data_IF_050655527935
#
_entry.id   IF_050655527935
#
_cell.length_a   1.000
_cell.length_b   1.000
_cell.length_c   1.000
_cell.angle_alpha   90.00
_cell.angle_beta   90.00
_cell.angle_gamma   90.00
#
_symmetry.space_group_name_H-M   'P 1'
#
loop_
_entity.id
_entity.type
_entity.pdbx_description
1 polymer ?
#
# COMPACT_ATOMS: atom_id res chain seq x y z
N UNK A 1 13.16 -16.15 -2.44
CA UNK A 1 11.80 -16.64 -1.38
C UNK A 1 11.47 -18.09 -2.26
N UNK A 2 11.60 -19.05 -0.97
CA UNK A 2 10.68 -20.37 -1.40
C UNK A 2 9.67 -20.31 -1.96
N UNK A 3 8.90 -21.62 -2.71
CA UNK A 3 7.33 -21.82 -3.36
C UNK A 3 6.64 -21.61 -1.80
N UNK A 4 6.91 -22.38 -1.24
CA UNK A 4 5.75 -21.92 0.59
C UNK A 4 6.27 -20.39 1.04
N UNK A 5 7.12 -19.95 1.33
CA UNK A 5 6.61 -18.65 1.56
C UNK A 5 6.18 -18.01 0.82
N UNK A 6 6.27 -17.82 -0.33
CA UNK A 6 5.30 -17.53 -1.85
C UNK A 6 4.17 -17.41 -1.09
N UNK A 7 3.86 -19.21 -1.11
CA UNK A 7 1.95 -19.04 -0.63
C UNK A 7 1.32 -18.41 0.45
N UNK A 8 2.61 -18.73 1.57
CA UNK A 8 2.08 -18.08 2.67
C UNK A 8 1.47 -16.38 2.75
N UNK A 9 2.71 -15.85 1.68
CA UNK A 9 2.00 -14.46 1.28
C UNK A 9 1.10 -14.20 0.85
N UNK A 10 0.67 -14.80 -0.37
CA UNK A 10 -0.19 -14.82 -1.26
C UNK A 10 -1.44 -15.47 0.14
N UNK A 11 -1.74 -16.57 0.54
CA UNK A 11 -2.66 -16.28 1.65
C UNK A 11 -3.15 -15.32 2.46
N UNK A 12 -1.82 -14.32 2.89
CA UNK A 12 -1.95 -13.07 3.61
C UNK A 12 -2.35 -11.71 2.90
N UNK A 13 -2.25 -12.16 1.37
CA UNK A 13 -2.95 -11.09 0.48
C UNK A 13 -4.27 -11.65 0.08
N UNK A 14 -4.69 -12.40 0.05
CA UNK A 14 -6.17 -13.13 -0.14
C UNK A 14 -6.53 -12.46 0.94
N UNK A 15 -6.16 -12.51 2.16
CA UNK A 15 -6.92 -12.33 3.45
C UNK A 15 -6.83 -10.87 3.63
N UNK A 16 -6.27 -10.05 3.26
CA UNK A 16 -6.16 -8.94 2.91
C UNK A 16 -7.01 -8.22 2.08
N UNK A 17 -7.18 -8.54 1.05
CA UNK A 17 -8.35 -8.62 0.07
C UNK A 17 -9.73 -9.05 0.47
N UNK A 18 -9.86 -9.89 1.17
CA UNK A 18 -11.14 -10.05 1.82
C UNK A 18 -11.66 -9.37 3.59
N UNK A 19 -10.38 -8.49 3.75
CA UNK A 19 -10.73 -7.85 4.85
C UNK A 19 -10.92 -6.22 3.91
N UNK A 20 -10.66 -6.24 2.65
CA UNK A 20 -10.94 -4.87 2.51
C UNK A 20 -12.43 -4.69 1.95
N UNK A 21 -13.08 -5.92 1.60
CA UNK A 21 -14.32 -6.37 0.65
C UNK A 21 -15.10 -6.00 2.08
N UNK A 22 -14.68 -6.82 3.34
CA UNK A 22 -15.67 -6.78 3.91
C UNK A 22 -15.91 -5.33 5.12
N UNK A 23 -14.73 -4.82 5.13
CA UNK A 23 -14.56 -3.33 5.35
C UNK A 23 -15.53 -2.73 4.86
N UNK A 24 -15.45 -2.46 3.34
CA UNK A 24 -16.14 -1.32 2.42
C UNK A 24 -17.57 -1.85 2.27
N UNK A 25 -17.58 -3.48 2.46
CA UNK A 25 -19.23 -3.51 2.28
C UNK A 25 -20.06 -3.24 3.84
N UNK A 26 -19.53 -3.58 4.58
CA UNK A 26 -20.61 -2.98 6.01
C UNK A 26 -20.39 -1.45 5.98
N UNK A 27 -19.61 -0.98 5.28
CA UNK A 27 -19.79 0.94 5.47
C UNK A 27 -20.71 1.38 4.53
N UNK A 28 -20.66 0.88 3.59
CA UNK A 28 -21.58 0.98 2.02
C UNK A 28 -20.99 1.88 1.77
N UNK A 29 -19.70 2.14 1.45
CA UNK A 29 -18.88 3.00 0.87
C UNK A 29 -17.31 3.08 1.49
N UNK A 30 -16.45 3.21 0.50
CA UNK A 30 -15.02 3.51 0.49
C UNK A 30 -14.27 2.80 -1.00
N UNK A 31 -13.20 2.88 -0.69
CA UNK A 31 -11.97 2.66 -1.89
C UNK A 31 -11.00 1.04 -2.27
N UNK A 32 -12.17 0.42 -2.57
CA UNK A 32 -11.67 -1.24 -2.33
C UNK A 32 -10.90 -1.46 -3.65
N UNK A 33 -11.34 -0.57 -5.03
CA UNK A 33 -10.22 -0.81 -5.94
C UNK A 33 -8.51 -0.51 -6.10
N UNK A 34 -8.32 0.83 -5.05
CA UNK A 34 -6.58 1.22 -5.12
C UNK A 34 -6.37 0.25 -3.53
N UNK A 35 -6.99 -0.59 -2.84
CA UNK A 35 -6.97 -1.25 -1.66
C UNK A 35 -6.37 -2.63 -2.03
N UNK A 36 -6.73 -3.03 -2.87
CA UNK A 36 -7.22 -4.69 -3.69
C UNK A 36 -5.48 -4.69 -4.41
N UNK A 37 -5.35 -3.51 -5.25
CA UNK A 37 -4.24 -3.92 -6.05
C UNK A 37 -2.73 -3.69 -5.23
N UNK A 38 -2.83 -3.13 -4.18
CA UNK A 38 -1.79 -3.49 -3.12
C UNK A 38 -1.26 -4.42 -2.02
N UNK A 39 -2.21 -5.46 -2.17
CA UNK A 39 -2.12 -6.30 -1.07
C UNK A 39 -0.68 -7.21 -1.26
N UNK A 40 -0.45 -7.43 -2.42
CA UNK A 40 0.83 -8.43 -2.12
C UNK A 40 1.68 -7.54 -1.32
N UNK A 41 2.01 -6.19 -1.88
CA UNK A 41 3.04 -5.56 -1.09
C UNK A 41 3.05 -5.17 -0.27
N UNK A 42 1.58 -4.69 0.74
CA UNK A 42 1.10 -4.69 2.19
C UNK A 42 1.58 -6.41 2.65
N UNK A 43 1.40 -7.92 2.13
CA UNK A 43 1.69 -8.88 2.46
C UNK A 43 3.19 -8.98 2.41
N UNK A 44 4.30 -8.66 1.85
CA UNK A 44 5.28 -9.06 1.79
C UNK A 44 5.75 -7.73 3.14
N UNK A 45 5.52 -6.52 3.23
CA UNK A 45 6.31 -5.52 3.54
C UNK A 45 5.93 -6.06 5.69
N UNK A 46 4.64 -6.35 5.41
CA UNK A 46 4.10 -6.67 7.20
C UNK A 46 4.90 -7.66 7.61
N UNK A 47 4.95 -8.81 6.47
CA UNK A 47 5.30 -10.61 7.37
C UNK A 47 6.30 -11.09 6.88
N UNK A 48 7.37 -10.47 6.07
CA UNK A 48 9.05 -9.93 5.81
C UNK A 48 9.96 -8.98 5.71
N UNK A 49 9.04 -7.97 5.39
CA UNK A 49 10.22 -7.48 5.18
C UNK A 49 10.34 -5.87 6.95
N UNK A 50 9.15 -6.09 7.30
CA UNK A 50 9.19 -4.13 8.06
C UNK A 50 9.88 -5.27 9.48
N UNK A 51 10.60 -4.32 10.44
CA UNK A 51 10.40 -4.37 11.84
C UNK A 51 9.67 -3.87 12.82
N UNK A 52 8.46 -4.60 12.76
CA UNK A 52 7.58 -4.10 13.23
C UNK A 52 6.31 -5.21 14.30
N UNK A 53 6.69 -4.93 15.43
CA UNK A 53 5.76 -5.56 16.64
C UNK A 53 4.58 -5.30 16.90
N UNK A 54 3.20 -5.77 16.72
CA UNK A 54 1.86 -5.38 16.82
C UNK A 54 1.57 -5.26 18.70
N UNK A 55 2.56 -6.00 19.51
CA UNK A 55 2.43 -5.33 20.64
C UNK A 55 3.48 -4.43 21.27
N UNK A 56 3.80 -3.95 20.65
CA UNK A 56 5.05 -2.28 20.75
C UNK A 56 4.35 -1.53 19.28
N UNK A 57 3.47 -1.31 18.88
CA UNK A 57 3.01 -0.55 17.71
C UNK A 57 3.28 1.12 18.00
N UNK A 58 4.02 1.62 19.14
CA UNK A 58 4.96 2.73 18.89
C UNK A 58 6.03 2.12 19.02
N UNK A 59 7.11 1.27 19.08
CA UNK A 59 8.44 1.84 19.35
C UNK A 59 9.20 2.59 18.31
N UNK A 60 9.75 3.60 18.95
CA UNK A 60 10.45 4.18 18.02
C UNK A 60 11.46 4.21 17.20
N UNK A 61 11.66 2.66 17.55
CA UNK A 61 12.83 2.11 16.54
C UNK A 61 12.50 0.97 15.75
N UNK A 62 11.33 1.02 15.42
CA UNK A 62 10.51 0.20 14.32
C UNK A 62 10.49 1.13 12.91
N UNK A 63 10.90 -0.11 11.63
CA UNK A 63 10.44 0.53 10.84
C UNK A 63 8.53 1.49 10.42
N UNK A 64 8.87 2.55 9.37
CA UNK A 64 7.54 3.68 9.17
C UNK A 64 6.81 2.91 7.94
N UNK A 65 5.28 2.49 8.18
CA UNK A 65 4.57 2.62 6.57
C UNK A 65 3.89 4.14 6.42
N UNK A 66 4.14 4.73 5.56
CA UNK A 66 3.14 5.81 5.35
C UNK A 66 2.60 5.41 3.56
N UNK A 67 1.05 4.90 4.13
CA UNK A 67 -0.19 4.99 3.08
C UNK A 67 -0.46 6.54 2.52
N UNK A 68 0.80 6.83 1.24
CA UNK A 68 0.46 8.08 0.76
C UNK A 68 -1.18 8.84 0.06
N UNK A 69 -1.75 7.56 -0.41
CA UNK A 69 -2.46 7.29 -1.11
C UNK A 69 -3.87 6.99 -0.11
N UNK A 70 -4.12 7.82 1.10
CA UNK A 70 -4.86 7.62 2.11
C UNK A 70 -6.12 6.98 1.72
N UNK A 71 -6.73 7.12 0.80
CA UNK A 71 -8.36 6.24 0.26
C UNK A 71 -8.00 4.79 0.51
N UNK A 72 -6.73 4.84 0.31
CA UNK A 72 -6.43 2.85 -0.01
C UNK A 72 -6.86 2.69 1.37
N UNK A 73 -6.97 3.45 2.46
CA UNK A 73 -7.27 2.81 4.41
C UNK A 73 -7.80 1.73 4.15
N UNK A 74 -8.38 1.49 3.74
CA UNK A 74 -9.16 -0.10 3.36
C UNK A 74 -8.30 -1.50 3.62
N UNK A 75 -7.22 -1.40 2.34
CA UNK A 75 -5.97 -2.24 2.52
C UNK A 75 -5.35 -2.19 3.35
N UNK A 76 -4.53 -0.81 3.90
CA UNK A 76 -3.69 -1.04 5.18
C UNK A 76 -4.27 -1.52 6.37
N UNK A 77 -5.73 -1.17 6.44
CA UNK A 77 -6.21 -1.89 7.47
C UNK A 77 -6.56 -3.02 7.86
N UNK A 78 -7.08 -3.70 6.95
CA UNK A 78 -6.86 -5.34 6.46
C UNK A 78 -5.37 -5.45 6.50
N UNK A 79 -4.17 -5.72 6.32
CA UNK A 79 -3.04 -5.64 6.43
C UNK A 79 -2.51 -5.58 8.07
N UNK A 80 -2.88 -4.60 8.55
CA UNK A 80 -2.98 -4.64 10.17
C UNK A 80 -3.74 -5.31 10.87
N UNK A 81 -4.51 -5.98 10.78
CA UNK A 81 -5.42 -6.22 11.18
C UNK A 81 -4.93 -8.03 10.74
N UNK A 82 -4.61 -8.38 9.90
CA UNK A 82 -4.13 -9.38 9.56
C UNK A 82 -2.62 -9.48 10.23
N UNK A 83 -1.48 -8.62 10.33
CA UNK A 83 -0.59 -8.76 11.14
C UNK A 83 -1.11 -9.08 12.97
N UNK A 84 -2.33 -8.51 13.27
CA UNK A 84 -2.60 -8.71 14.54
C UNK A 84 -2.19 -7.04 15.39
N UNK A 85 -2.44 -6.28 14.71
CA UNK A 85 -2.33 -4.82 15.46
C UNK A 85 -3.65 -4.46 16.51
N UNK A 86 -4.92 -4.71 15.93
CA UNK A 86 -6.19 -5.31 16.03
C UNK A 86 -6.96 -6.44 15.94
N UNK A 87 -8.15 -6.74 16.26
CA UNK A 87 -9.10 -7.95 16.12
C UNK A 87 -9.81 -7.19 14.23
N UNK A 88 -9.90 -8.34 13.82
CA UNK A 88 -10.13 -8.38 12.64
C UNK A 88 -11.59 -8.66 12.24
N UNK A 89 -12.17 -8.54 13.39
CA UNK A 89 -13.54 -8.15 13.35
C UNK A 89 -13.46 -7.09 13.18
N UNK A 90 -13.00 -6.22 13.43
CA UNK A 90 -13.23 -4.83 13.88
C UNK A 90 -13.12 -3.73 12.16
N UNK A 91 -12.66 -4.59 11.51
CA UNK A 91 -13.33 -3.84 9.75
C UNK A 91 -14.00 -3.82 9.65
N UNK A 92 -15.53 -4.59 10.07
CA UNK A 92 -16.43 -4.72 10.06
C UNK A 92 -17.18 -3.31 10.56
N UNK A 93 -16.52 -2.34 11.73
CA UNK A 93 -16.85 -1.04 11.81
C UNK A 93 -16.38 0.43 11.07
N UNK A 94 -15.74 -0.01 10.15
CA UNK A 94 -15.05 0.81 9.34
C UNK A 94 -16.12 1.90 8.53
N UNK A 95 -15.82 3.24 9.07
CA UNK A 95 -16.55 4.26 8.76
C UNK A 95 -17.82 4.93 9.54
N UNK A 96 -17.74 3.78 10.50
CA UNK A 96 -19.29 3.65 11.82
C UNK A 96 -19.03 5.23 12.32
N UNK A 97 -19.79 5.47 13.13
CA UNK A 97 -20.28 6.53 14.17
C UNK A 97 -19.35 5.78 15.33
N UNK A 98 -18.59 6.19 15.70
CA UNK A 98 -17.28 5.73 17.06
C UNK A 98 -16.41 4.93 16.66
N UNK A 99 -16.47 4.25 16.10
CA UNK A 99 -15.00 3.29 14.91
C UNK A 99 -14.01 4.11 15.23
N UNK A 100 -12.54 3.70 15.58
CA UNK A 100 -11.49 4.15 15.11
C UNK A 100 -10.74 3.82 13.96
N UNK A 101 -11.38 2.99 12.94
CA UNK A 101 -10.96 3.17 11.59
C UNK A 101 -11.79 3.88 10.85
N UNK A 102 -11.55 5.32 10.55
CA UNK A 102 -11.82 6.07 9.96
C UNK A 102 -11.69 5.88 8.08
N UNK A 103 -12.40 7.08 7.39
CA UNK A 103 -12.29 6.95 5.93
C UNK A 103 -10.97 6.90 5.26
N UNK A 104 -9.45 7.83 6.46
CA UNK A 104 -8.40 7.30 5.73
C UNK A 104 -7.84 7.06 7.40
N UNK A 105 -6.19 6.85 6.99
CA UNK A 105 -5.79 6.72 8.36
C UNK A 105 -5.64 7.60 9.35
N UNK A 106 -5.77 7.44 10.47
CA UNK A 106 -5.37 8.02 11.71
C UNK A 106 -4.35 7.93 12.56
N UNK A 107 -3.33 7.91 12.55
CA UNK A 107 -2.11 7.66 13.42
C UNK A 107 -2.61 8.18 15.15
N UNK A 108 -3.13 8.37 15.85
CA UNK A 108 -3.38 8.95 16.89
C UNK A 108 -4.65 8.04 17.25
N UNK A 109 -5.44 7.19 16.31
CA UNK A 109 -6.87 6.65 16.61
C UNK A 109 -6.29 5.20 16.50
N UNK A 110 -5.56 4.25 15.54
CA UNK A 110 -5.44 3.39 14.60
C UNK A 110 -3.62 3.03 15.17
N UNK A 111 -3.82 1.37 15.76
CA UNK A 111 -2.80 0.84 16.09
C UNK A 111 -1.90 0.77 14.83
N UNK A 112 -0.38 0.89 14.88
CA UNK A 112 0.46 0.57 13.45
C UNK A 112 0.57 1.81 12.50
N UNK A 113 -0.53 2.64 12.09
CA UNK A 113 -1.03 3.38 11.34
C UNK A 113 0.24 4.32 12.00
N UNK A 114 1.12 5.07 10.72
CA UNK A 114 2.15 5.88 11.46
C UNK A 114 1.83 7.48 11.07
N UNK A 115 1.12 7.45 9.59
CA UNK A 115 0.77 9.14 9.44
C UNK A 115 -0.75 9.09 9.34
N UNK A 116 -1.28 10.29 9.79
CA UNK A 116 -2.47 10.28 8.85
C UNK A 116 -2.45 11.08 7.49
N UNK A 117 -3.37 9.96 6.88
CA UNK A 117 -3.02 10.89 5.34
C UNK A 117 -4.59 11.28 4.68
N UNK A 118 -4.39 11.54 3.29
CA UNK A 118 -6.06 11.42 2.82
C UNK A 118 -5.81 12.88 1.81
N UNK A 119 -4.86 13.80 2.31
CA UNK A 119 -4.98 14.72 1.15
C UNK A 119 -3.90 14.52 0.37
N UNK A 120 -3.55 13.81 -0.56
CA UNK A 120 -3.15 13.39 -2.10
C UNK A 120 -1.55 14.02 -1.69
N UNK A 121 -0.50 13.91 -1.77
CA UNK A 121 0.94 14.49 -2.13
C UNK A 121 1.42 14.71 -0.30
N UNK A 122 0.55 15.11 0.30
CA UNK A 122 1.27 14.62 1.51
C UNK A 122 1.73 13.76 2.53
N UNK A 123 1.47 12.80 2.40
CA UNK A 123 1.52 11.45 2.72
C UNK A 123 3.40 11.69 2.26
N UNK A 124 3.81 11.57 1.45
CA UNK A 124 5.62 11.43 0.45
C UNK A 124 6.01 12.17 1.54
N UNK A 125 5.71 13.73 1.57
CA UNK A 125 6.21 14.71 2.36
C UNK A 125 6.42 14.28 3.51
N UNK A 126 5.44 13.71 4.34
CA UNK A 126 6.08 13.24 5.94
C UNK A 126 6.98 11.81 5.82
N UNK A 127 6.44 10.96 4.81
CA UNK A 127 7.65 10.15 4.98
C UNK A 127 9.14 10.22 4.38
N UNK A 128 9.66 11.48 3.95
CA UNK A 128 10.77 12.03 3.48
C UNK A 128 11.00 12.72 4.99
N UNK A 129 10.05 13.52 5.05
CA UNK A 129 10.67 13.92 7.05
C UNK A 129 10.56 12.87 8.19
N UNK A 130 10.26 11.77 7.56
CA UNK A 130 10.71 10.80 8.80
C UNK A 130 11.46 10.06 8.70
N UNK A 131 12.14 10.01 7.43
CA UNK A 131 13.48 9.26 6.94
C UNK A 131 14.36 9.75 7.33
N UNK A 132 14.27 11.64 6.87
CA UNK A 132 15.34 12.60 7.20
C UNK A 132 15.69 13.01 8.68
N UNK A 133 14.62 12.36 9.52
CA UNK A 133 14.40 12.62 11.23
C UNK A 133 15.27 11.19 11.78
N UNK A 134 14.87 10.18 11.31
CA UNK A 134 16.03 8.77 11.39
C UNK A 134 17.33 8.79 11.11
N UNK A 135 17.68 9.63 9.94
CA UNK A 135 19.11 9.94 9.36
C UNK A 135 19.61 10.61 10.41
N UNK A 136 19.12 11.95 10.85
CA UNK A 136 19.71 12.87 11.91
C UNK A 136 19.90 12.40 13.08
N UNK A 137 18.82 11.23 13.58
CA UNK A 137 19.01 10.84 14.85
C UNK A 137 20.15 9.62 15.20
N UNK A 138 20.46 9.00 14.02
CA UNK A 138 21.37 7.86 13.85
C UNK A 138 20.79 6.41 14.14
N UNK A 139 19.84 6.42 13.35
CA UNK A 139 18.29 5.22 13.61
C UNK A 139 18.53 4.46 12.61
N UNK A 140 18.67 3.76 12.72
CA UNK A 140 18.78 2.37 11.92
C UNK A 140 17.27 1.85 11.39
N UNK A 141 16.44 2.76 10.37
CA UNK A 141 15.25 2.12 10.48
C UNK A 141 14.89 2.57 9.01
N UNK A 142 14.23 2.07 8.36
CA UNK A 142 13.26 2.30 6.76
C UNK A 142 11.97 2.83 7.43
N UNK A 143 12.00 3.61 5.83
CA UNK A 143 10.55 4.56 5.74
C UNK A 143 9.98 4.06 4.30
N UNK A 144 8.86 3.79 4.56
CA UNK A 144 8.70 2.94 3.29
C UNK A 144 7.18 3.76 3.17
N UNK A 145 6.66 4.39 1.49
CA UNK A 145 5.79 5.22 0.82
C UNK A 145 4.93 4.55 0.17
N UNK A 146 3.74 4.34 0.22
CA UNK A 146 2.85 3.91 -1.08
C UNK A 146 1.76 5.27 -1.58
N UNK A 147 2.61 5.35 -2.76
CA UNK A 147 1.84 6.65 -3.66
C UNK A 147 1.09 6.23 -4.94
N UNK A 148 -0.12 7.18 -5.10
CA UNK A 148 -0.49 6.66 -6.33
C UNK A 148 -0.43 6.72 -7.65
N UNK A 149 -0.18 6.85 -8.71
CA UNK A 149 0.14 7.21 -10.11
C UNK A 149 -0.92 8.24 -10.84
N UNK A 150 -2.21 8.73 -9.89
CA UNK A 150 -3.04 10.03 -10.08
C UNK A 150 -2.51 10.76 -8.97
N UNK A 151 -2.03 10.23 -7.70
CA UNK A 151 -1.77 11.26 -6.75
C UNK A 151 -0.13 11.87 -6.82
N UNK A 152 0.14 11.52 -7.53
CA UNK A 152 2.27 12.40 -8.23
C UNK A 152 1.54 13.50 -9.05
N UNK A 153 0.44 13.66 -9.81
CA UNK A 153 -0.08 14.76 -10.50
C UNK A 153 0.01 15.89 -9.38
N UNK A 154 0.02 15.87 -8.04
CA UNK A 154 -0.21 16.96 -7.17
C UNK A 154 1.49 16.83 -7.35
N UNK A 155 1.83 18.66 -6.86
CA UNK A 155 2.90 19.63 -7.03
C UNK A 155 3.67 19.08 -6.03
N UNK A 156 3.00 18.79 -4.66
CA UNK A 156 3.92 18.43 -3.91
C UNK A 156 4.51 17.03 -3.47
N UNK A 157 4.57 16.31 -4.48
CA UNK A 157 4.90 15.12 -4.54
C UNK A 157 6.44 15.17 -5.17
N UNK A 158 6.29 16.37 -6.09
CA UNK A 158 7.55 16.33 -6.74
C UNK A 158 8.90 17.45 -5.52
N UNK A 159 7.91 18.07 -4.98
CA UNK A 159 8.89 18.59 -3.87
C UNK A 159 9.55 17.72 -2.97
N UNK A 160 8.96 16.88 -2.36
CA UNK A 160 9.21 15.86 -1.78
C UNK A 160 10.37 14.59 -2.20
N UNK A 161 9.93 14.62 -3.65
CA UNK A 161 10.98 13.87 -4.16
C UNK A 161 12.26 14.00 -4.44
N UNK A 162 12.05 16.06 -4.64
CA UNK A 162 13.64 16.82 -4.91
C UNK A 162 14.31 16.51 -3.80
N UNK A 163 13.35 16.90 -2.60
CA UNK A 163 13.72 16.95 -1.04
C UNK A 163 14.47 15.76 -0.74
N UNK A 164 14.14 14.36 -1.12
CA UNK A 164 14.14 13.69 -0.87
C UNK A 164 16.27 12.97 -1.18
N UNK A 165 16.30 13.70 -2.48
CA UNK A 165 17.04 12.82 -3.33
C UNK A 165 18.20 13.95 -2.80
N UNK A 166 17.98 15.42 -2.23
CA UNK A 166 18.95 16.27 -2.31
C UNK A 166 19.41 15.88 -0.88
N UNK A 167 18.57 15.22 0.08
CA UNK A 167 19.04 14.67 1.42
C UNK A 167 19.98 13.25 1.32
N UNK A 168 19.60 12.28 0.01
CA UNK A 168 19.74 11.34 -0.18
C UNK A 168 19.35 10.10 0.76
N UNK A 169 18.52 10.62 0.81
CA UNK A 169 17.60 9.34 1.87
C UNK A 169 17.55 8.04 1.65
N UNK A 170 18.50 7.48 1.57
CA UNK A 170 18.68 6.40 0.97
C UNK A 170 17.80 5.06 1.91
N UNK A 171 17.37 5.90 3.36
CA UNK A 171 16.58 4.56 3.98
C UNK A 171 14.83 5.36 3.47
N UNK A 172 14.58 5.93 2.44
CA UNK A 172 13.04 5.66 2.02
C UNK A 172 13.16 5.38 0.65
N UNK A 173 11.85 3.83 1.22
CA UNK A 173 11.84 2.98 -0.33
C UNK A 173 10.07 3.80 -1.06
N UNK A 174 10.02 4.30 -1.85
CA UNK A 174 8.36 5.15 -2.34
C UNK A 174 7.85 3.81 -3.65
N UNK A 175 7.24 3.09 -2.77
CA UNK A 175 6.10 2.30 -3.78
C UNK A 175 5.29 3.29 -4.47
N UNK A 176 5.54 3.24 -5.91
CA UNK A 176 4.44 3.91 -6.57
C UNK A 176 3.43 3.27 -7.50
N UNK A 177 2.39 3.23 -6.82
CA UNK A 177 1.08 2.06 -7.57
C UNK A 177 0.50 2.13 -8.75
N UNK A 178 0.99 1.98 -10.21
CA UNK A 178 0.97 2.47 -11.51
C UNK A 178 -0.37 1.54 -11.72
N UNK A 179 -1.20 1.41 -11.04
CA UNK A 179 -2.58 1.00 -11.81
C UNK A 179 -3.35 1.80 -13.08
N UNK A 180 -2.58 2.83 -12.99
CA UNK A 180 -3.62 3.57 -14.56
C UNK A 180 -4.62 4.14 -14.69
N UNK A 181 -5.59 4.27 -13.37
CA UNK A 181 -6.91 4.52 -13.32
C UNK A 181 -6.95 5.79 -11.81
N UNK A 182 -7.52 6.53 -12.38
CA UNK A 182 -8.18 7.76 -11.33
C UNK A 182 -9.68 7.67 -11.21
N UNK A 183 -10.04 8.61 -10.13
CA UNK A 183 -11.38 8.95 -9.93
C UNK A 183 -12.36 8.94 -11.08
N UNK A 184 -11.82 9.60 -12.21
CA UNK A 184 -12.45 9.96 -13.47
C UNK A 184 -12.18 9.24 -14.86
N UNK A 185 -11.58 8.72 -14.57
CA UNK A 185 -11.09 7.63 -15.99
C UNK A 185 -9.21 7.11 -15.78
N UNK A 186 -9.11 6.61 -17.09
CA UNK A 186 -7.37 6.57 -17.58
C UNK A 186 -6.52 7.76 -17.06
N UNK A 187 -5.35 7.46 -15.88
CA UNK A 187 -4.69 8.77 -15.79
C UNK A 187 -4.20 9.16 -17.07
N UNK A 188 -3.88 8.48 -18.15
CA UNK A 188 -3.47 8.87 -19.37
C UNK A 188 -4.22 9.47 -20.10
N UNK A 189 -5.71 10.12 -19.73
CA UNK A 189 -6.47 10.73 -20.13
C UNK A 189 -7.06 11.58 -19.67
N UNK A 190 -6.64 11.76 -18.61
CA UNK A 190 -7.54 12.76 -17.64
C UNK A 190 -6.02 13.91 -17.25
N UNK A 191 -4.85 13.18 -16.63
CA UNK A 191 -4.02 14.01 -16.62
C UNK A 191 -2.52 13.36 -16.78
N UNK A 192 -2.00 13.33 -17.70
CA UNK A 192 -0.90 12.18 -17.57
C UNK A 192 0.24 12.54 -16.61
N UNK A 193 0.66 11.63 -16.17
CA UNK A 193 2.01 11.73 -15.20
C UNK A 193 3.51 11.07 -16.20
N UNK A 194 3.06 10.42 -16.95
CA UNK A 194 4.28 9.84 -18.17
C UNK A 194 4.86 10.63 -18.31
N UNK A 195 6.64 10.32 -19.33
CA UNK A 195 6.50 9.18 -18.37
C UNK A 195 7.49 9.33 -16.87
N UNK A 196 6.55 8.54 -15.75
CA UNK A 196 6.86 8.54 -14.55
C UNK A 196 8.64 8.14 -14.20
N UNK A 197 9.53 7.07 -15.19
CA UNK A 197 10.34 6.59 -14.54
C UNK A 197 11.58 7.30 -15.29
N UNK A 198 11.45 8.25 -16.04
CA UNK A 198 12.32 9.24 -16.95
C UNK A 198 12.53 10.12 -15.65
N UNK A 199 11.10 10.37 -15.18
CA UNK A 199 10.86 11.78 -14.01
C UNK A 199 11.79 11.55 -12.79
N UNK A 200 11.36 10.30 -12.31
CA UNK A 200 12.23 10.23 -11.23
C UNK A 200 13.63 9.80 -11.18
N UNK A 201 13.81 9.48 -12.16
CA UNK A 201 15.48 8.99 -12.45
C UNK A 201 16.07 10.08 -12.63
N UNK A 202 15.23 11.17 -13.52
CA UNK A 202 15.97 12.94 -13.25
C UNK A 202 15.62 13.43 -11.98
N UNK A 203 15.18 13.28 -11.09
CA UNK A 203 14.99 13.34 -9.69
C UNK A 203 16.16 12.55 -8.80
N UNK A 204 17.13 11.86 -9.53
CA UNK A 204 17.85 11.09 -9.12
C UNK A 204 17.76 9.93 -7.77
N UNK A 205 16.55 9.73 -8.29
CA UNK A 205 16.10 8.45 -7.48
C UNK A 205 17.02 7.12 -8.20
N UNK A 206 16.82 5.88 -7.47
CA UNK A 206 17.21 4.50 -7.87
C UNK A 206 15.76 4.20 -7.89
N UNK A 207 15.53 4.03 -9.70
CA UNK A 207 14.73 3.31 -10.15
C UNK A 207 14.40 1.72 -10.41
N UNK A 208 13.17 1.02 -9.85
CA UNK A 208 12.81 -0.01 -10.23
C UNK A 208 11.24 0.18 -11.17
N UNK A 209 11.00 -0.90 -12.09
CA UNK A 209 9.67 -1.38 -12.24
C UNK A 209 9.78 -2.65 -12.39
N UNK A 210 8.56 -3.06 -11.87
CA UNK A 210 8.24 -4.31 -11.66
C UNK A 210 6.38 -4.33 -11.27
N UNK A 211 6.37 -6.16 -12.17
CA UNK A 211 4.59 -6.71 -11.83
C UNK A 211 4.91 -6.44 -10.07
N UNK A 212 3.41 -5.60 -9.59
CA UNK A 212 3.39 -5.28 -7.74
C UNK A 212 2.79 -7.01 -7.71
N UNK A 213 2.69 -7.55 -8.32
CA UNK A 213 1.69 -8.85 -8.33
C UNK A 213 2.72 -9.98 -8.10
N UNK A 214 4.12 -10.06 -8.34
CA UNK A 214 4.83 -11.14 -8.71
C UNK A 214 5.85 -10.78 -7.35
N UNK A 215 5.60 -11.72 -6.13
CA UNK A 215 7.09 -11.63 -5.01
C UNK A 215 8.20 -12.22 -5.53
N UNK A 216 8.66 -12.34 -6.63
CA UNK A 216 9.91 -12.26 -7.00
C UNK A 216 10.48 -11.34 -7.40
N UNK A 217 9.62 -10.67 -7.86
CA UNK A 217 9.82 -8.76 -8.28
C UNK A 217 9.94 -8.07 -7.26
N UNK A 218 9.10 -8.54 -6.27
CA UNK A 218 9.34 -7.73 -5.23
C UNK A 218 10.04 -7.95 -4.13
N UNK A 219 10.43 -8.99 -4.08
CA UNK A 219 11.77 -9.01 -3.08
C UNK A 219 13.12 -8.65 -3.26
N UNK A 220 13.54 -9.27 -5.55
CA UNK A 220 14.40 -8.29 -6.04
C UNK A 220 14.82 -7.05 -5.67
N UNK A 221 13.43 -6.49 -5.70
CA UNK A 221 13.37 -4.70 -5.84
C UNK A 221 13.76 -3.99 -4.24
N UNK A 222 13.30 -5.08 -3.58
CA UNK A 222 14.05 -4.60 -1.62
C UNK A 222 15.24 -4.74 -1.79
N UNK A 223 15.56 -5.82 -2.50
CA UNK A 223 17.04 -6.13 -2.28
C UNK A 223 18.13 -5.49 -3.15
N UNK A 224 17.52 -4.37 -3.94
CA UNK A 224 18.20 -3.57 -4.58
C UNK A 224 17.92 -2.12 -3.74
N UNK A 225 16.71 -1.90 -3.13
CA UNK A 225 16.84 -0.90 -2.42
C UNK A 225 17.87 -1.20 -1.04
N UNK A 226 17.85 -2.41 -0.61
CA UNK A 226 18.73 -2.16 0.62
C UNK A 226 20.15 -2.39 0.16
N UNK A 227 20.64 -2.30 -1.23
CA UNK A 227 21.96 -2.39 -1.80
C UNK A 227 22.44 -0.70 -2.28
N UNK A 228 21.59 0.13 -2.37
CA UNK A 228 21.25 1.44 -2.42
C UNK A 228 21.99 2.00 -1.45
N UNK A 229 22.78 3.04 -1.32
CA UNK A 229 23.02 3.74 0.13
C UNK A 229 23.19 4.98 -0.26
N UNK A 230 23.04 5.76 -1.28
CA UNK A 230 22.89 7.19 -1.52
C UNK A 230 21.64 7.96 -1.78
N UNK A 231 21.17 7.38 -2.87
CA UNK A 231 19.53 7.80 -3.02
C UNK A 231 18.50 6.86 -2.39
N UNK A 232 17.19 7.91 -2.63
CA UNK A 232 15.98 7.20 -2.12
C UNK A 232 15.91 6.52 -3.20
N UNK A 233 14.96 5.17 -3.36
CA UNK A 233 14.22 4.39 -4.18
C UNK A 233 12.98 4.53 -4.48
N UNK A 234 13.02 4.51 -5.57
CA UNK A 234 11.64 4.26 -6.29
C UNK A 234 10.90 2.89 -7.01
N UNK A 235 9.74 2.07 -6.68
CA UNK A 235 9.73 1.21 -7.07
C UNK A 235 8.22 1.09 -7.56
N UNK A 236 8.32 1.36 -8.94
CA UNK A 236 7.29 1.53 -9.99
C UNK A 236 6.26 0.55 -9.56
N UNK A 237 5.02 0.00 -9.11
CA UNK A 237 4.51 -1.23 -9.56
C UNK A 237 3.62 -0.83 -10.48
N UNK A 238 3.28 -1.72 -11.47
CA UNK A 238 2.81 -2.27 -12.49
C UNK A 238 1.48 -3.24 -12.03
N UNK A 239 0.27 -2.60 -11.29
CA UNK A 239 -0.41 -3.18 -11.05
C UNK A 239 -2.28 -3.19 -11.90
N UNK A 240 -2.79 -4.41 -10.96
CA UNK A 240 -4.30 -3.94 -11.58
C UNK A 240 -5.31 -3.71 -10.70
N UNK A 241 -5.72 -2.45 -10.96
CA UNK A 241 -6.56 -1.97 -9.80
C UNK A 241 -8.00 -2.29 -9.78
N UNK A 242 -8.17 -2.74 -8.40
CA UNK A 242 -9.07 -3.84 -7.98
C UNK A 242 -9.02 -5.51 -8.04
N UNK A 243 -7.57 -5.91 -7.89
CA UNK A 243 -7.42 -7.08 -8.08
C UNK A 243 -8.06 -8.14 -7.27
N UNK A 244 -8.41 -9.06 -8.02
CA UNK A 244 -8.76 -10.89 -7.40
C UNK A 244 -10.27 -10.67 -7.33
N UNK A 245 -11.11 -9.25 -7.80
CA UNK A 245 -12.41 -9.27 -7.66
C UNK A 245 -12.76 -9.31 -9.08
N UNK A 246 -13.51 -10.12 -10.02
CA UNK A 246 -13.35 -10.31 -11.44
C UNK A 246 -14.49 -9.07 -12.25
N UNK A 247 -15.26 -8.35 -11.23
CA UNK A 247 -15.68 -7.45 -11.79
C UNK A 247 -15.21 -6.37 -11.40
N UNK A 248 -14.19 -5.96 -10.55
CA UNK A 248 -13.34 -4.46 -9.88
C UNK A 248 -12.24 -4.37 -10.89
N UNK A 249 -11.24 -5.23 -11.44
CA UNK A 249 -10.57 -5.46 -11.87
C UNK A 249 -10.74 -4.79 -13.27
N UNK A 250 -9.67 -3.57 -13.30
CA UNK A 250 -9.52 -2.17 -14.43
C UNK A 250 -11.04 -1.41 -14.66
N UNK A 251 -11.56 -1.18 -13.42
CA UNK A 251 -12.94 -1.57 -13.64
C UNK A 251 -13.03 0.37 -12.40
N UNK A 252 -13.16 1.71 -13.29
CA UNK A 252 -13.18 3.11 -12.49
C UNK A 252 -14.33 3.41 -11.66
N UNK A 253 -14.93 2.68 -11.46
CA UNK A 253 -16.59 2.95 -10.89
C UNK A 253 -15.58 2.39 -8.98
N UNK A 254 -15.07 1.19 -8.87
CA UNK A 254 -14.67 1.16 -7.68
C UNK A 254 -13.89 1.41 -7.10
N UNK A 255 -13.28 2.70 -7.56
CA UNK A 255 -12.01 3.58 -7.27
C UNK A 255 -13.05 3.97 -6.04
N UNK A 256 -14.19 4.42 -5.81
CA UNK A 256 -14.98 4.62 -4.42
C UNK A 256 -16.27 4.34 -4.16
N UNK A 257 -16.72 3.11 -4.64
CA UNK A 257 -17.74 2.25 -4.45
C UNK A 257 -17.48 1.03 -3.68
N UNK A 258 -18.37 1.29 -2.29
CA UNK A 258 -18.45 -0.16 -1.79
C UNK A 258 -19.70 -0.89 -2.18
N UNK A 259 -19.45 -2.68 -2.47
CA UNK A 259 -19.59 -3.57 -2.66
C UNK A 259 -21.54 -3.23 -2.15
N UNK A 260 -22.75 -3.70 -2.88
CA UNK A 260 -23.87 -4.65 -2.32
C UNK A 260 -23.60 -5.78 -1.39
N UNK A 261 -24.73 -5.75 -1.35
CA UNK A 261 -24.74 -7.38 -0.71
C UNK A 261 -24.77 -8.85 -1.80
N UNK A 262 -25.15 -8.68 -2.83
CA UNK A 262 -25.16 -9.24 -4.17
C UNK A 262 -23.36 -8.81 -4.87
N UNK A 263 -23.09 -7.96 -4.77
CA UNK A 263 -21.21 -8.04 -5.29
C UNK A 263 -20.56 -8.39 -4.26
N UNK A 264 -20.97 -8.02 -2.60
CA UNK A 264 -19.97 -8.43 -1.65
C UNK A 264 -19.62 -10.36 -1.91
N UNK A 265 -20.72 -10.79 -2.08
CA UNK A 265 -21.44 -12.47 -2.03
C UNK A 265 -20.22 -13.40 -3.19
N UNK A 266 -20.41 -12.52 -3.94
CA UNK A 266 -19.55 -12.85 -5.48
C UNK A 266 -18.05 -12.38 -4.97
N UNK A 267 -17.90 -11.41 -4.98
CA UNK A 267 -16.40 -11.17 -4.23
C UNK A 267 -15.86 -12.28 -3.48
N UNK A 268 -16.45 -12.39 -2.05
CA UNK A 268 -16.12 -12.96 -0.84
C UNK A 268 -15.86 -14.85 -1.65
N UNK A 269 -16.83 -15.31 -2.63
CA UNK A 269 -16.40 -16.21 -3.67
C UNK A 269 -15.66 -16.74 -4.03
N UNK A 270 -15.55 -15.71 -4.77
CA UNK A 270 -13.80 -15.62 -5.40
C UNK A 270 -13.05 -15.61 -4.71
N UNK A 271 -12.69 -14.84 -3.69
CA UNK A 271 -11.61 -14.22 -2.83
C UNK A 271 -11.28 -16.07 -1.98
N UNK A 272 -12.50 -16.63 -1.82
CA UNK A 272 -12.35 -18.14 -1.09
C UNK A 272 -11.91 -19.13 -1.87
N UNK A 273 -12.40 -19.17 -3.12
CA UNK A 273 -11.89 -19.96 -4.18
C UNK A 273 -10.95 -19.98 -4.52
N UNK A 274 -9.80 -18.60 -4.81
CA UNK A 274 -8.40 -18.62 -4.59
C UNK A 274 -7.42 -18.75 -3.49
N UNK A 275 -8.51 -18.81 -2.30
CA UNK A 275 -7.46 -19.06 -0.97
C UNK A 275 -7.19 -20.77 -0.60
N UNK A 276 -8.45 -21.37 -1.42
CA UNK A 276 -8.63 -22.66 -0.77
C UNK A 276 -7.44 -22.97 -2.27
N UNK A 277 -7.55 -22.75 -3.51
CA UNK A 277 -6.31 -22.99 -4.62
C UNK A 277 -5.14 -22.93 -4.12
N UNK A 278 -4.77 -22.20 -3.14
CA UNK A 278 -3.65 -21.94 -2.28
C UNK A 278 -3.23 -22.76 -1.38
N UNK A 279 -4.15 -23.19 -0.79
CA UNK A 279 -4.28 -24.67 0.16
C UNK A 279 -3.84 -25.46 -0.34
N UNK A 280 -4.67 -26.21 -1.49
CA UNK A 280 -3.93 -27.15 -2.10
C UNK A 280 -2.62 -27.05 -2.93
N UNK A 281 -2.14 -26.08 -3.32
CA UNK A 281 -0.65 -26.25 -4.01
C UNK A 281 0.23 -26.17 -2.80
N UNK A 282 -0.20 -26.30 -1.75
CA UNK A 282 1.08 -26.54 -0.24
C UNK A 282 0.70 -27.74 0.00
N UNK A 283 -0.27 -28.86 -0.63
CA UNK A 283 0.17 -30.46 -0.14
C UNK A 283 0.59 -31.03 -0.98
#
# INVERSE_FOLDING_TARGET
>A
MTNAEKLTLAKHACHIRMGVIEGTHSAKCGHPGGSLDIAEVLSYLYFVEMNVDPKAPKDPDRDRLVLSKGHAAPGLYAALAERGFFPVEDLKTLRKIGSYLQGHPNMNSVPGVDMSTGSLGQGISAAAGMALGAKHAGKVLNVYAIVGDGEVEEGECWEAFMFAAHYGLSNLCVFLDRNRLQIDGPTENVMSSEPLEDKLRAFNFNVLTIDGHDYDQIEKAIAAFHAESEKPTCILLDTIKGKGVSFMENAVDWHGKGPNDEEYEIAMKELTAAYAALEEEEK
#
